data_IF_155125323720
#
_entry.id   IF_155125323720
#
_cell.length_a   1.000
_cell.length_b   1.000
_cell.length_c   1.000
_cell.angle_alpha   90.00
_cell.angle_beta   90.00
_cell.angle_gamma   90.00
#
_symmetry.space_group_name_H-M   'P 1'
#
loop_
_entity.id
_entity.type
_entity.pdbx_description
1 polymer ?
#
# COMPACT_ATOMS: atom_id res chain seq x y z
N UNK A 1 9.11 50.65 -42.05
CA UNK A 1 9.75 49.13 -42.31
C UNK A 1 9.02 47.83 -41.18
N UNK A 2 8.45 47.55 -42.41
CA UNK A 2 7.33 46.36 -41.79
C UNK A 2 7.45 45.16 -40.76
N UNK A 3 5.90 45.02 -39.95
CA UNK A 3 6.14 44.40 -38.62
C UNK A 3 5.46 43.11 -39.07
N UNK A 4 5.60 42.31 -40.36
CA UNK A 4 4.97 41.60 -40.82
C UNK A 4 5.38 40.20 -40.68
N UNK A 5 6.90 40.27 -39.98
CA UNK A 5 7.38 38.91 -39.48
C UNK A 5 6.85 38.40 -38.46
N UNK A 6 6.23 39.00 -37.18
CA UNK A 6 6.21 38.92 -36.24
C UNK A 6 4.91 38.55 -35.84
N UNK A 7 3.72 38.47 -37.03
CA UNK A 7 2.41 37.80 -37.13
C UNK A 7 2.11 36.24 -37.51
N UNK A 8 2.98 36.19 -38.13
CA UNK A 8 3.66 34.94 -38.59
C UNK A 8 3.88 33.44 -37.67
N UNK A 9 4.68 34.34 -36.80
CA UNK A 9 5.50 33.87 -35.80
C UNK A 9 4.08 33.33 -34.43
N UNK A 10 3.45 34.65 -34.43
CA UNK A 10 2.38 34.58 -33.37
C UNK A 10 1.08 33.72 -33.49
N UNK A 11 0.97 33.39 -34.79
CA UNK A 11 -0.22 32.33 -35.49
C UNK A 11 0.28 30.98 -35.26
N UNK A 12 1.77 30.76 -35.49
CA UNK A 12 2.12 29.47 -35.21
C UNK A 12 2.12 28.51 -34.56
N UNK A 13 2.79 30.29 -33.01
CA UNK A 13 2.69 30.08 -31.41
C UNK A 13 1.13 29.58 -31.28
N UNK A 14 0.69 30.54 -31.63
CA UNK A 14 -1.03 30.02 -31.35
C UNK A 14 -1.55 28.79 -31.90
N UNK A 15 -0.96 28.40 -32.99
CA UNK A 15 -1.36 27.12 -33.29
C UNK A 15 -0.28 25.67 -33.00
N UNK A 16 0.70 26.03 -32.37
CA UNK A 16 0.63 24.99 -31.12
C UNK A 16 0.76 25.00 -29.67
N UNK A 17 0.34 26.40 -29.50
CA UNK A 17 -0.67 26.29 -27.98
C UNK A 17 -1.92 25.24 -28.10
N UNK A 18 -2.44 25.92 -28.82
CA UNK A 18 -3.96 24.85 -29.52
C UNK A 18 -3.66 23.45 -29.42
N UNK A 19 -2.95 22.61 -30.39
CA UNK A 19 -2.60 21.43 -30.52
C UNK A 19 -1.98 21.33 -28.89
N UNK A 20 -1.01 22.05 -28.32
CA UNK A 20 -0.20 21.52 -27.22
C UNK A 20 -1.59 21.23 -26.10
N UNK A 21 -2.53 22.64 -25.86
CA UNK A 21 -3.84 21.79 -25.14
C UNK A 21 -4.32 20.99 -25.30
N UNK A 22 -5.19 20.84 -26.72
CA UNK A 22 -6.06 20.17 -27.40
C UNK A 22 -5.46 18.85 -27.63
N UNK A 23 -4.76 18.54 -27.82
CA UNK A 23 -4.69 16.86 -28.10
C UNK A 23 -3.20 16.28 -27.11
N UNK A 24 -2.19 16.87 -26.32
CA UNK A 24 -1.32 16.50 -25.26
C UNK A 24 -2.05 16.31 -24.56
N UNK A 25 -2.92 17.60 -23.91
CA UNK A 25 -3.44 17.39 -22.60
C UNK A 25 -4.75 16.79 -23.08
N UNK A 26 -5.80 16.23 -23.43
CA UNK A 26 -6.48 15.36 -23.62
C UNK A 26 -5.76 14.04 -23.82
N UNK A 27 -4.56 13.43 -24.25
CA UNK A 27 -3.99 11.71 -24.56
C UNK A 27 -3.23 11.94 -23.14
N UNK A 28 -2.94 12.69 -22.39
CA UNK A 28 -2.17 12.73 -21.20
C UNK A 28 -3.38 12.22 -19.79
N UNK A 29 -4.30 13.56 -20.00
CA UNK A 29 -5.15 12.63 -19.48
C UNK A 29 -6.03 12.03 -18.94
N UNK A 30 -6.51 11.39 -20.38
CA UNK A 30 -6.74 9.88 -20.56
C UNK A 30 -5.99 8.72 -20.00
N UNK A 31 -4.49 9.02 -20.75
CA UNK A 31 -3.55 7.81 -20.01
C UNK A 31 -3.45 7.83 -18.87
N UNK A 32 -3.11 8.88 -18.30
CA UNK A 32 -2.94 9.11 -16.75
C UNK A 32 -3.93 8.58 -15.79
N UNK A 33 -5.15 8.65 -16.34
CA UNK A 33 -6.51 8.45 -15.17
C UNK A 33 -6.77 6.82 -14.79
N UNK A 34 -6.34 5.47 -15.38
CA UNK A 34 -6.56 4.57 -15.00
C UNK A 34 -5.00 3.58 -14.85
N UNK A 35 -5.22 2.71 -14.03
CA UNK A 35 -3.46 1.69 -13.68
C UNK A 35 -3.95 0.14 -13.79
N UNK A 36 -2.96 -0.31 -14.03
CA UNK A 36 -3.34 -2.13 -13.56
C UNK A 36 -2.76 -2.12 -12.23
N UNK A 37 -3.96 -3.03 -11.70
CA UNK A 37 -3.76 -3.15 -10.14
C UNK A 37 -3.81 -4.77 -10.97
N UNK A 38 -2.72 -5.69 -10.21
CA UNK A 38 -3.13 -7.25 -9.77
C UNK A 38 -3.81 -7.36 -8.52
N UNK A 39 -5.04 -8.64 -8.95
CA UNK A 39 -5.83 -9.23 -8.42
C UNK A 39 -5.87 -10.30 -7.79
N UNK A 40 -4.90 -11.17 -8.47
CA UNK A 40 -4.24 -12.72 -8.26
C UNK A 40 -4.35 -13.32 -9.28
N UNK A 41 -3.60 -14.73 -9.39
CA UNK A 41 -3.55 -15.90 -10.54
C UNK A 41 -3.56 -15.38 -11.88
N UNK A 42 -2.34 -14.48 -12.12
CA UNK A 42 -2.15 -13.32 -13.37
C UNK A 42 -2.66 -12.82 -13.99
N UNK A 43 -4.13 -12.23 -13.47
CA UNK A 43 -5.22 -11.18 -13.74
C UNK A 43 -4.99 -9.77 -13.35
N UNK A 44 -4.69 -9.14 -14.06
CA UNK A 44 -5.16 -7.55 -14.01
C UNK A 44 -6.04 -7.32 -14.51
N UNK A 45 -6.55 -6.19 -13.83
CA UNK A 45 -7.97 -5.27 -13.76
C UNK A 45 -7.76 -3.61 -13.82
N UNK A 46 -7.76 -3.26 -14.83
CA UNK A 46 -7.97 -1.53 -15.37
C UNK A 46 -8.76 -1.40 -14.48
N UNK A 47 -8.03 -0.35 -13.14
CA UNK A 47 -9.07 0.74 -12.35
C UNK A 47 -8.64 1.95 -12.48
N UNK A 48 -9.78 2.89 -11.93
CA UNK A 48 -9.46 4.23 -12.05
C UNK A 48 -8.20 4.48 -10.58
N UNK A 49 -7.98 5.42 -10.10
CA UNK A 49 -7.23 5.77 -9.01
C UNK A 49 -7.94 5.66 -7.88
N UNK A 50 -9.11 6.33 -7.97
CA UNK A 50 -10.47 5.79 -6.33
C UNK A 50 -10.89 4.76 -6.29
N UNK A 51 -10.69 3.96 -7.16
CA UNK A 51 -11.07 2.70 -6.94
C UNK A 51 -9.86 1.23 -6.28
N UNK A 52 -9.04 1.76 -7.43
CA UNK A 52 -7.79 1.39 -7.00
C UNK A 52 -7.51 1.59 -5.34
N UNK A 53 -7.71 2.93 -4.90
CA UNK A 53 -7.32 3.27 -3.37
C UNK A 53 -8.45 2.11 -2.49
N UNK A 54 -9.38 2.09 -3.17
CA UNK A 54 -10.83 1.36 -2.36
C UNK A 54 -10.42 0.01 -2.16
N UNK A 55 -9.60 -0.53 -3.44
CA UNK A 55 -9.36 -1.97 -3.09
C UNK A 55 -7.97 -2.16 -2.45
N UNK A 56 -6.95 -1.30 -2.16
CA UNK A 56 -6.10 -1.31 -1.31
C UNK A 56 -6.90 -1.29 0.42
N UNK A 57 -7.35 -0.11 0.36
CA UNK A 57 -7.97 -0.30 1.78
C UNK A 57 -8.79 -1.31 1.88
N UNK A 58 -9.69 -2.57 1.18
CA UNK A 58 -9.68 -3.55 1.31
C UNK A 58 -9.12 -4.66 1.89
N UNK A 59 -7.91 -4.61 1.10
CA UNK A 59 -7.02 -5.75 1.21
C UNK A 59 -6.38 -5.68 2.55
N UNK A 60 -5.44 -4.52 2.82
CA UNK A 60 -5.29 -3.85 4.07
C UNK A 60 -5.98 -4.45 5.00
N UNK A 61 -7.55 -3.44 5.17
CA UNK A 61 -8.63 -4.11 6.30
C UNK A 61 -8.28 -5.90 6.19
N UNK A 62 -8.32 -6.44 5.54
CA UNK A 62 -8.63 -7.98 5.57
C UNK A 62 -7.16 -8.30 5.73
N UNK A 63 -6.08 -8.21 5.83
CA UNK A 63 -4.72 -9.04 5.91
C UNK A 63 -4.86 -8.36 7.31
N UNK A 64 -4.66 -7.21 8.29
CA UNK A 64 -5.47 -6.60 9.46
C UNK A 64 -5.96 -7.73 10.53
N UNK A 65 -7.24 -8.16 9.75
CA UNK A 65 -8.15 -8.76 10.43
C UNK A 65 -7.86 -10.39 10.56
N UNK A 66 -7.13 -10.65 9.55
CA UNK A 66 -6.49 -11.98 9.64
C UNK A 66 -5.18 -12.01 10.44
N UNK A 67 -4.18 -11.43 10.89
CA UNK A 67 -3.17 -10.72 11.79
C UNK A 67 -4.01 -11.06 12.94
N UNK A 68 -4.49 -9.96 12.79
CA UNK A 68 -5.30 -10.01 14.66
C UNK A 68 -5.96 -11.17 15.31
N UNK A 69 -6.60 -12.22 14.40
CA UNK A 69 -6.61 -13.45 14.65
C UNK A 69 -5.52 -14.52 14.75
N UNK A 70 -4.21 -14.34 14.22
CA UNK A 70 -3.06 -14.95 14.18
C UNK A 70 -2.28 -14.35 15.50
N UNK A 71 -2.65 -13.49 15.95
CA UNK A 71 -2.29 -12.61 16.87
C UNK A 71 -2.47 -13.34 18.63
N UNK A 72 -3.94 -13.34 18.25
CA UNK A 72 -4.58 -13.65 19.63
C UNK A 72 -4.51 -15.09 19.03
N UNK A 73 -4.74 -15.90 18.82
CA UNK A 73 -4.03 -17.34 18.80
C UNK A 73 -2.95 -17.58 19.35
N UNK A 74 -2.06 -17.23 18.57
CA UNK A 74 -0.43 -17.22 18.63
C UNK A 74 -0.23 -16.96 20.70
N UNK A 75 -0.81 -15.31 21.26
CA UNK A 75 -1.05 -15.26 22.38
C UNK A 75 -1.69 -16.66 23.15
N UNK A 76 -2.46 -16.67 22.83
CA UNK A 76 -3.03 -18.09 23.61
C UNK A 76 -2.33 -19.82 23.50
N UNK A 77 -1.61 -19.75 22.46
CA UNK A 77 -0.74 -20.85 22.53
C UNK A 77 0.51 -20.33 23.36
N UNK A 78 1.06 -19.48 23.22
CA UNK A 78 2.39 -19.24 24.37
C UNK A 78 1.70 -19.24 25.80
N UNK A 79 0.60 -18.50 26.52
CA UNK A 79 0.18 -18.56 27.59
C UNK A 79 -0.17 -20.06 28.08
N UNK A 80 -0.97 -20.75 27.48
CA UNK A 80 -0.79 -22.13 27.69
C UNK A 80 0.21 -22.89 27.63
N UNK A 81 1.34 -22.44 27.31
CA UNK A 81 2.61 -23.43 26.77
C UNK A 81 3.75 -23.23 28.58
N UNK A 82 3.43 -21.73 28.61
CA UNK A 82 3.83 -20.79 29.82
C UNK A 82 3.65 -21.46 30.95
N UNK A 83 1.67 -21.65 31.01
CA UNK A 83 0.92 -21.94 32.32
C UNK A 83 1.47 -23.87 32.61
N UNK A 84 1.58 -24.74 31.12
CA UNK A 84 2.11 -25.53 31.56
C UNK A 84 3.71 -26.15 32.24
N UNK A 85 4.64 -25.38 31.68
CA UNK A 85 5.67 -25.14 31.99
C UNK A 85 5.84 -24.83 33.14
N UNK A 86 5.10 -23.65 33.89
CA UNK A 86 5.44 -23.28 35.67
C UNK A 86 4.99 -24.63 36.52
N UNK A 87 3.79 -24.68 35.88
CA UNK A 87 2.86 -26.31 36.77
C UNK A 87 3.99 -27.49 36.85
N UNK A 88 4.40 -27.24 35.94
CA UNK A 88 5.71 -28.54 35.63
C UNK A 88 6.97 -27.86 36.71
N UNK A 89 7.35 -26.90 36.44
CA UNK A 89 8.23 -26.53 37.75
C UNK A 89 7.78 -26.58 38.81
N UNK A 90 6.81 -26.31 39.64
CA UNK A 90 6.93 -26.09 40.84
C UNK A 90 6.31 -27.80 41.05
N UNK A 91 6.06 -28.56 40.20
CA UNK A 91 5.75 -30.21 40.52
C UNK A 91 7.31 -30.70 41.00
N UNK A 92 8.63 -30.11 39.78
CA UNK A 92 9.80 -30.11 40.08
C UNK A 92 10.63 -29.73 41.65
N UNK A 93 10.00 -28.71 41.93
CA UNK A 93 10.79 -28.01 43.19
C UNK A 93 11.90 -27.49 42.84
N UNK A 94 11.64 -27.22 41.60
CA UNK A 94 12.76 -26.09 40.77
C UNK A 94 12.79 -24.78 41.27
N UNK A 95 13.06 -23.82 42.12
CA UNK A 95 13.20 -22.47 42.39
C UNK A 95 13.54 -21.57 40.91
N UNK A 96 12.88 -20.36 41.73
CA UNK A 96 12.97 -19.11 40.67
C UNK A 96 14.32 -18.92 40.07
N UNK A 97 14.25 -19.34 38.59
CA UNK A 97 15.69 -18.32 37.73
C UNK A 97 14.38 -17.37 37.44
N UNK A 98 16.19 -15.86 37.58
CA UNK A 98 15.18 -15.02 37.12
C UNK A 98 15.15 -14.34 36.17
N UNK A 99 13.73 -14.06 35.27
CA UNK A 99 13.61 -14.15 34.37
C UNK A 99 14.84 -13.23 33.46
N UNK A 100 15.25 -13.79 32.57
CA UNK A 100 16.34 -12.83 31.71
C UNK A 100 15.12 -11.95 31.30
N UNK A 101 15.16 -10.72 31.71
CA UNK A 101 14.33 -9.88 31.16
C UNK A 101 15.20 -9.55 29.81
N UNK A 102 14.50 -9.90 28.74
CA UNK A 102 15.15 -9.93 26.88
C UNK A 102 14.46 -8.26 26.84
N UNK A 103 15.41 -7.47 27.50
CA UNK A 103 15.92 -6.16 27.01
C UNK A 103 15.35 -6.06 24.88
N UNK A 104 14.05 -5.41 24.92
CA UNK A 104 13.87 -5.71 23.81
C UNK A 104 15.03 -4.35 23.00
N UNK A 105 15.71 -4.97 21.98
CA UNK A 105 16.35 -4.94 21.26
C UNK A 105 16.20 -3.46 20.69
N UNK A 106 15.80 -2.15 20.33
CA UNK A 106 15.61 -1.22 19.52
C UNK A 106 14.71 -1.10 18.51
#
# INVERSE_FOLDING_TARGET
MTPAGKTSIDEKVLQYETFISDVLKRDLEEDSSKIFVAVGYGFFVELTHSEALKFIEKKTNQLTTHTEVLTKDSAKIKANIRMVLEGLRELQGLTDVPEKRRRDAL
#
